data_IF_303871441925
#
_entry.id   IF_303871441925
#
_cell.length_a   1.000
_cell.length_b   1.000
_cell.length_c   1.000
_cell.angle_alpha   90.00
_cell.angle_beta   90.00
_cell.angle_gamma   90.00
#
_symmetry.space_group_name_H-M   'P 1'
#
loop_
_entity.id
_entity.type
_entity.pdbx_description
1 polymer ?
#
# COMPACT_ATOMS: atom_id res chain seq x y z
N UNK A 1 -7.30 2.23 -3.45
CA UNK A 1 -6.87 3.81 -3.76
C UNK A 1 -6.66 4.81 -2.25
N UNK A 2 -6.83 4.66 -1.38
CA UNK A 2 -6.78 6.05 -0.59
C UNK A 2 -5.07 5.21 -0.01
N UNK A 3 -5.45 4.11 0.15
CA UNK A 3 -3.88 3.11 0.74
C UNK A 3 -2.71 3.57 -0.45
N UNK A 4 -3.00 3.48 -1.43
CA UNK A 4 -1.70 3.71 -2.63
C UNK A 4 -1.46 5.08 -2.54
N UNK A 5 -2.22 5.88 -2.57
CA UNK A 5 -2.05 7.81 -2.42
C UNK A 5 -1.30 7.96 -1.30
N UNK A 6 -1.70 7.31 -0.30
CA UNK A 6 -0.91 7.66 1.14
C UNK A 6 0.61 6.48 1.25
N UNK A 7 0.81 5.84 0.40
CA UNK A 7 1.98 5.13 -0.09
C UNK A 7 2.70 6.15 -0.82
N UNK A 8 2.27 6.99 -2.43
CA UNK A 8 3.17 7.38 -2.80
C UNK A 8 3.72 9.20 -1.48
N UNK A 9 2.20 9.64 -1.33
CA UNK A 9 2.91 10.54 -0.34
C UNK A 9 4.13 10.19 0.95
N UNK A 10 3.78 9.07 1.77
CA UNK A 10 4.87 8.51 2.09
C UNK A 10 6.18 8.47 1.53
N UNK A 11 6.11 7.82 0.86
CA UNK A 11 7.89 7.76 -0.48
C UNK A 11 8.22 9.72 -0.31
N UNK A 12 7.35 10.12 -0.73
CA UNK A 12 8.14 11.46 -0.76
C UNK A 12 8.54 12.05 0.49
N UNK A 13 8.02 11.49 1.58
CA UNK A 13 7.99 11.94 2.82
C UNK A 13 9.45 11.48 3.36
N UNK A 14 9.50 10.76 3.08
CA UNK A 14 10.94 9.93 3.06
C UNK A 14 12.17 10.46 2.69
N UNK A 15 12.02 10.93 1.74
CA UNK A 15 13.06 11.99 1.12
C UNK A 15 13.14 13.24 1.49
N UNK A 16 12.67 13.83 2.44
CA UNK A 16 12.18 15.13 2.74
C UNK A 16 12.35 15.25 4.26
N UNK A 17 11.96 14.01 5.04
CA UNK A 17 11.65 13.99 6.44
C UNK A 17 12.59 14.67 7.46
N UNK A 18 12.55 14.98 8.65
CA UNK A 18 13.77 15.38 9.36
C UNK A 18 14.20 13.62 10.07
N UNK A 19 15.33 13.35 10.38
CA UNK A 19 15.55 12.25 10.84
C UNK A 19 14.97 11.78 12.35
N UNK A 20 14.27 12.31 12.73
CA UNK A 20 13.64 12.47 14.11
C UNK A 20 11.87 11.78 13.79
N UNK A 21 11.63 11.93 12.47
CA UNK A 21 10.69 11.48 12.04
C UNK A 21 10.42 10.15 11.25
N UNK A 22 11.77 9.19 11.23
CA UNK A 22 12.01 8.27 10.16
C UNK A 22 11.46 7.14 10.89
N UNK A 23 10.76 7.06 11.81
CA UNK A 23 10.14 5.22 12.23
C UNK A 23 8.68 5.60 11.80
N UNK A 24 7.97 7.24 11.88
CA UNK A 24 6.61 7.53 11.29
C UNK A 24 6.44 7.24 9.92
N UNK A 25 7.58 7.09 9.34
CA UNK A 25 7.63 7.01 8.01
C UNK A 25 7.12 5.62 7.93
N UNK A 26 8.04 4.98 8.36
CA UNK A 26 8.33 3.16 8.15
C UNK A 26 7.12 2.96 8.71
N UNK A 27 6.19 2.95 10.06
CA UNK A 27 5.41 2.93 10.49
C UNK A 27 4.02 3.00 9.36
N UNK A 28 4.22 4.23 8.71
CA UNK A 28 3.32 4.92 7.70
C UNK A 28 2.91 3.75 6.90
N UNK A 29 4.11 3.30 5.85
CA UNK A 29 4.19 2.70 4.76
C UNK A 29 3.56 1.15 5.41
N UNK A 30 3.68 0.95 6.34
CA UNK A 30 3.56 -0.87 6.75
C UNK A 30 2.10 -0.68 6.75
N UNK A 31 1.41 0.37 8.08
CA UNK A 31 0.19 0.40 7.96
C UNK A 31 -0.23 0.82 6.56
N UNK A 32 0.01 1.07 5.55
CA UNK A 32 -0.92 1.75 4.64
C UNK A 32 -0.69 0.47 3.86
N UNK A 33 0.35 -0.58 3.66
CA UNK A 33 0.88 -1.59 2.82
C UNK A 33 -0.85 -2.84 3.56
N UNK A 34 -0.68 -2.47 4.88
CA UNK A 34 -1.55 -3.65 5.49
C UNK A 34 -2.90 -3.36 4.93
N UNK A 35 -3.01 -1.49 5.13
CA UNK A 35 -5.05 -1.52 4.67
C UNK A 35 -5.04 -1.99 3.39
N UNK A 36 -4.04 -1.51 1.86
CA UNK A 36 -4.01 -1.91 0.70
C UNK A 36 -5.27 -3.50 1.00
N UNK A 37 -3.91 -4.35 1.29
CA UNK A 37 -4.08 -6.11 1.73
C UNK A 37 -5.19 -6.33 2.14
N UNK A 38 -5.80 -5.64 3.46
CA UNK A 38 -6.74 -5.81 3.86
C UNK A 38 -8.16 -5.61 2.86
N UNK A 39 -8.02 -4.45 2.36
CA UNK A 39 -9.17 -4.21 1.21
C UNK A 39 -9.02 -4.39 0.31
N UNK A 40 -8.15 -5.19 -0.03
CA UNK A 40 -8.03 -6.44 -1.60
C UNK A 40 -8.62 -7.55 -1.25
N UNK A 41 -7.92 -8.44 -0.31
CA UNK A 41 -8.96 -9.45 0.26
C UNK A 41 -10.66 -9.26 0.36
N UNK A 42 -11.06 -8.39 1.11
CA UNK A 42 -12.48 -8.10 1.02
C UNK A 42 -12.86 -7.75 -0.49
N UNK A 43 -12.18 -6.91 -1.36
CA UNK A 43 -12.88 -6.85 -3.24
C UNK A 43 -12.64 -8.32 -3.40
N UNK A 44 -11.70 -9.02 -3.66
CA UNK A 44 -11.61 -10.29 -4.26
C UNK A 44 -12.37 -11.08 -3.37
N UNK A 45 -13.22 -11.37 -2.10
CA UNK A 45 -14.31 -12.57 -1.83
C UNK A 45 -15.53 -11.78 -1.84
N UNK A 46 -15.44 -10.35 -2.23
CA UNK A 46 -16.96 -10.14 -2.33
C UNK A 46 -17.38 -10.14 -4.14
N UNK A 47 -16.32 -10.27 -4.75
CA UNK A 47 -16.68 -10.13 -6.56
C UNK A 47 -16.20 -11.95 -6.82
N UNK A 48 -15.77 -12.58 -6.20
CA UNK A 48 -15.53 -13.76 -6.38
C UNK A 48 -17.24 -14.77 -6.83
N UNK A 49 -18.03 -14.25 -6.46
CA UNK A 49 -19.34 -14.97 -6.43
C UNK A 49 -19.87 -14.06 -7.86
N UNK A 50 -19.87 -12.47 -8.16
CA UNK A 50 -20.44 -12.15 -9.24
C UNK A 50 -19.90 -12.33 -10.39
N UNK A 51 -20.09 -13.24 -10.81
CA UNK A 51 -18.85 -13.54 -12.11
C UNK A 51 -19.01 -12.74 -13.45
N UNK A 52 -20.50 -12.56 -13.55
CA UNK A 52 -21.42 -12.01 -14.87
C UNK A 52 -21.13 -10.77 -14.80
N UNK A 53 -20.93 -9.97 -13.68
CA UNK A 53 -20.87 -8.47 -12.79
C UNK A 53 -19.87 -7.66 -13.45
N UNK A 54 -20.05 -6.95 -14.58
CA UNK A 54 -18.45 -6.33 -15.53
C UNK A 54 -17.83 -5.10 -14.81
N UNK A 55 -18.81 -4.92 -13.53
CA UNK A 55 -18.07 -3.51 -12.80
C UNK A 55 -17.74 -4.81 -11.17
N UNK A 56 -17.94 -5.50 -11.13
CA UNK A 56 -17.28 -6.41 -10.02
C UNK A 56 -15.98 -6.85 -10.40
N UNK A 57 -15.82 -7.42 -11.83
CA UNK A 57 -14.73 -7.83 -12.34
C UNK A 57 -13.35 -6.58 -12.67
N UNK A 58 -14.00 -5.19 -12.63
CA UNK A 58 -13.39 -3.74 -12.98
C UNK A 58 -12.84 -3.44 -11.83
N UNK A 59 -13.47 -4.05 -10.68
CA UNK A 59 -13.12 -3.56 -9.14
C UNK A 59 -11.89 -4.81 -8.64
N UNK A 60 -12.17 -5.53 -8.68
CA UNK A 60 -10.93 -6.88 -8.66
C UNK A 60 -10.00 -6.38 -9.39
N UNK A 61 -10.06 -6.31 -10.76
CA UNK A 61 -8.94 -6.12 -11.63
C UNK A 61 -8.01 -5.03 -11.11
N UNK A 62 -9.05 -3.50 -10.34
CA UNK A 62 -8.02 -2.54 -10.12
C UNK A 62 -7.66 -2.90 -8.58
N UNK A 63 -8.36 -3.59 -8.12
CA UNK A 63 -7.54 -3.80 -6.50
C UNK A 63 -6.40 -5.02 -6.72
N UNK A 64 -5.70 -5.59 -8.03
CA UNK A 64 -4.85 -6.47 -8.17
C UNK A 64 -3.78 -5.60 -8.51
N UNK A 65 -4.37 -4.67 -9.29
CA UNK A 65 -3.10 -3.74 -10.09
C UNK A 65 -2.61 -3.14 -8.85
N UNK A 66 -3.58 -2.71 -8.11
CA UNK A 66 -2.82 -1.45 -7.20
C UNK A 66 -2.14 -2.04 -5.67
N UNK A 67 -2.67 -3.55 -5.61
CA UNK A 67 -1.66 -4.78 -4.97
C UNK A 67 -0.16 -4.74 -5.32
N UNK A 68 -0.30 -5.24 -6.73
CA UNK A 68 1.17 -5.54 -7.85
C UNK A 68 1.71 -4.17 -7.79
N UNK A 69 1.39 -2.96 -8.00
CA UNK A 69 1.94 -1.67 -7.80
C UNK A 69 2.07 -1.05 -6.48
N UNK A 70 1.71 -1.28 -5.01
CA UNK A 70 1.88 -0.29 -4.21
C UNK A 70 2.26 -1.30 -3.05
N UNK A 71 2.02 -2.13 -3.42
CA UNK A 71 2.76 -3.41 -2.39
C UNK A 71 3.85 -3.14 -2.03
N UNK A 72 4.47 -3.60 -3.23
CA UNK A 72 6.29 -3.51 -3.24
C UNK A 72 6.75 -2.34 -2.88
N UNK A 73 5.97 -1.34 -3.36
CA UNK A 73 6.78 0.32 -3.16
C UNK A 73 6.83 0.60 -1.41
N UNK A 74 5.11 0.15 -0.64
CA UNK A 74 5.24 0.45 0.42
C UNK A 74 6.65 -0.52 1.45
N UNK A 75 6.55 -1.92 0.66
CA UNK A 75 7.86 -2.51 1.49
C UNK A 75 9.14 -2.14 1.12
N UNK A 76 9.07 -1.54 -0.01
CA UNK A 76 10.43 -0.74 -0.40
C UNK A 76 10.49 0.53 0.70
N UNK A 77 9.75 1.43 1.11
CA UNK A 77 9.84 2.70 1.59
C UNK A 77 10.25 1.65 3.47
N UNK A 78 9.67 0.77 4.28
CA UNK A 78 9.88 0.27 4.76
C UNK A 78 11.18 -0.31 5.58
N UNK A 79 11.86 -1.04 4.39
CA UNK A 79 13.00 -1.49 3.86
C UNK A 79 14.19 -0.62 4.32
N UNK A 80 14.12 0.69 3.59
CA UNK A 80 14.72 1.35 3.55
C UNK A 80 15.02 2.62 5.19
N UNK A 81 13.39 2.76 5.51
CA UNK A 81 13.68 2.98 7.12
C UNK A 81 14.24 2.25 7.64
N UNK A 82 14.33 1.19 7.46
CA UNK A 82 15.22 -0.22 8.93
C UNK A 82 16.63 -0.01 8.70
N UNK A 83 16.90 0.08 6.86
CA UNK A 83 18.25 0.05 7.00
C UNK A 83 19.02 1.89 7.34
N UNK A 84 18.01 2.79 7.14
CA UNK A 84 18.56 4.44 7.84
C UNK A 84 18.55 3.92 9.45
N UNK A 85 18.01 3.52 10.40
CA UNK A 85 17.80 3.04 11.67
C UNK A 85 18.86 2.06 12.56
N UNK A 86 19.35 1.74 11.07
CA UNK A 86 19.96 -0.03 12.31
C UNK A 86 21.47 0.66 11.37
N UNK A 87 21.93 1.71 10.65
CA UNK A 87 23.33 2.64 10.29
C UNK A 87 23.58 3.42 11.36
#
# INVERSE_FOLDING_TARGET
>A
RYCALSIDLIARILEKCSKLMISDVGCGALAAKAGLECASLNVFVNTRTLKEDEEAQKMAAEAKDLLEEYGPKAQEVADEVFARLMA
#
